data_IF_241825804240
#
_entry.id   IF_241825804240
#
_cell.length_a   1.000
_cell.length_b   1.000
_cell.length_c   1.000
_cell.angle_alpha   90.00
_cell.angle_beta   90.00
_cell.angle_gamma   90.00
#
_symmetry.space_group_name_H-M   'P 1'
#
loop_
_entity.id
_entity.type
_entity.pdbx_description
1 polymer ?
#
# COMPACT_ATOMS: atom_id res chain seq x y z
N UNK A 1 5.01 5.82 11.18
CA UNK A 1 6.12 6.72 9.47
C UNK A 1 5.01 7.78 9.60
N UNK A 2 5.72 8.89 9.17
CA UNK A 2 4.84 10.18 9.77
C UNK A 2 5.46 10.82 8.14
N UNK A 3 4.66 11.97 7.52
CA UNK A 3 4.86 12.75 6.63
C UNK A 3 6.32 13.30 6.53
N UNK A 4 6.64 13.32 5.61
CA UNK A 4 8.03 13.59 5.63
C UNK A 4 8.29 14.58 4.56
N UNK A 5 9.43 16.33 4.83
CA UNK A 5 9.53 16.97 4.06
C UNK A 5 10.03 16.38 3.05
N UNK A 6 10.45 15.74 2.60
CA UNK A 6 11.67 15.09 1.67
C UNK A 6 10.84 13.70 1.28
N UNK A 7 10.42 12.97 -0.51
CA UNK A 7 10.04 11.83 -0.39
C UNK A 7 11.12 10.74 -0.54
N UNK A 8 12.24 11.49 -0.72
CA UNK A 8 13.48 10.09 -0.60
C UNK A 8 13.48 9.84 0.40
N UNK A 9 13.19 10.54 1.98
CA UNK A 9 12.97 10.11 3.62
C UNK A 9 11.86 9.00 3.23
N UNK A 10 10.96 9.01 2.59
CA UNK A 10 9.60 8.29 3.01
C UNK A 10 9.87 7.18 2.02
N UNK A 11 10.09 7.20 0.76
CA UNK A 11 10.98 5.98 0.10
C UNK A 11 11.94 5.06 0.77
N UNK A 12 12.71 5.66 1.23
CA UNK A 12 14.13 4.83 1.77
C UNK A 12 13.75 4.34 3.07
N UNK A 13 12.54 4.95 3.68
CA UNK A 13 11.80 4.37 4.87
C UNK A 13 10.81 3.42 4.72
N UNK A 14 10.56 3.44 3.44
CA UNK A 14 9.45 1.82 2.48
C UNK A 14 10.53 0.92 2.36
N UNK A 15 11.48 1.44 1.43
CA UNK A 15 12.46 -0.04 1.01
C UNK A 15 13.09 -0.18 2.25
N UNK A 16 13.63 0.02 3.15
CA UNK A 16 14.32 -0.55 4.21
C UNK A 16 13.10 -1.34 5.21
N UNK A 17 11.80 -1.14 5.07
CA UNK A 17 10.65 -1.84 5.69
C UNK A 17 10.75 -3.52 4.80
N UNK A 18 10.51 -3.00 3.63
CA UNK A 18 10.55 -4.15 2.70
C UNK A 18 12.02 -4.94 2.56
N UNK A 19 12.56 -4.39 2.23
CA UNK A 19 14.31 -5.21 2.75
C UNK A 19 14.31 -6.05 3.99
N UNK A 20 13.53 -5.49 5.08
CA UNK A 20 13.14 -5.99 6.37
C UNK A 20 12.86 -7.53 6.19
N UNK A 21 11.34 -7.06 5.53
CA UNK A 21 10.55 -8.31 5.07
C UNK A 21 10.97 -9.46 4.46
N UNK A 22 11.36 -8.77 3.22
CA UNK A 22 12.33 -9.95 2.67
C UNK A 22 13.18 -10.47 3.13
N UNK A 23 14.49 -10.31 4.31
CA UNK A 23 15.24 -10.95 4.86
C UNK A 23 14.27 -12.13 5.70
N UNK A 24 13.26 -11.79 6.21
CA UNK A 24 11.94 -12.52 7.24
C UNK A 24 11.91 -13.73 5.79
N UNK A 25 10.93 -13.38 4.73
CA UNK A 25 10.58 -13.96 3.82
C UNK A 25 11.22 -15.46 3.80
N UNK A 26 12.60 -14.80 2.95
CA UNK A 26 13.55 -15.33 2.55
C UNK A 26 14.24 -16.68 3.56
N UNK A 27 14.14 -16.62 4.81
CA UNK A 27 14.28 -17.96 5.51
C UNK A 27 13.45 -19.09 5.57
N UNK A 28 12.15 -18.88 4.98
CA UNK A 28 10.93 -19.01 4.80
C UNK A 28 11.30 -20.63 3.93
N UNK A 29 11.18 -21.58 4.04
CA UNK A 29 11.23 -23.08 3.68
C UNK A 29 10.33 -23.97 3.74
N UNK A 30 9.75 -24.81 2.58
CA UNK A 30 9.31 -25.87 2.69
C UNK A 30 9.67 -27.37 3.60
N UNK A 31 9.45 -27.75 4.38
CA UNK A 31 8.64 -28.38 4.84
C UNK A 31 7.86 -26.65 6.03
N UNK A 32 6.67 -25.98 6.19
CA UNK A 32 6.87 -25.05 6.67
C UNK A 32 6.76 -25.17 8.28
N UNK A 33 7.38 -25.16 8.79
CA UNK A 33 6.78 -25.33 10.86
C UNK A 33 6.08 -24.03 11.13
N UNK A 34 5.94 -23.79 12.18
CA UNK A 34 4.67 -23.33 13.55
C UNK A 34 5.20 -21.95 13.20
N UNK A 35 6.43 -21.74 13.42
CA UNK A 35 7.36 -20.51 13.17
C UNK A 35 7.52 -20.18 11.65
N UNK A 36 7.69 -20.57 10.60
CA UNK A 36 7.53 -20.30 9.05
C UNK A 36 5.85 -19.22 9.18
N UNK A 37 4.99 -20.80 9.81
CA UNK A 37 3.68 -20.00 9.14
C UNK A 37 3.31 -18.54 9.94
N UNK A 38 4.16 -18.46 11.28
CA UNK A 38 3.83 -16.80 11.94
C UNK A 38 4.39 -15.81 11.32
N UNK A 39 5.93 -16.11 10.70
CA UNK A 39 6.90 -15.35 10.13
C UNK A 39 6.00 -14.95 8.97
N UNK A 40 5.36 -16.22 8.03
CA UNK A 40 4.50 -15.29 6.74
C UNK A 40 3.56 -14.39 6.89
N UNK A 41 2.56 -14.84 8.01
CA UNK A 41 1.14 -13.80 8.84
C UNK A 41 2.30 -12.27 9.25
N UNK A 42 3.02 -12.57 9.98
CA UNK A 42 3.90 -11.28 9.79
C UNK A 42 4.13 -10.43 8.51
N UNK A 43 4.70 -10.74 7.99
CA UNK A 43 5.32 -10.46 6.57
C UNK A 43 4.05 -10.00 5.84
N UNK A 44 3.16 -11.18 5.43
CA UNK A 44 2.17 -9.90 4.92
C UNK A 44 1.54 -9.25 5.42
N UNK A 45 0.61 -9.27 6.62
CA UNK A 45 0.36 -8.43 7.74
C UNK A 45 0.71 -6.87 7.64
N UNK A 46 2.09 -7.34 8.17
CA UNK A 46 3.09 -5.66 7.74
C UNK A 46 3.14 -5.32 6.56
N UNK A 47 3.28 -6.24 5.44
CA UNK A 47 3.55 -5.39 4.30
C UNK A 47 2.10 -4.55 3.72
N UNK A 48 0.75 -5.18 3.57
CA UNK A 48 -0.20 -4.36 4.12
C UNK A 48 -0.05 -3.43 4.48
N UNK A 49 0.37 -3.27 5.83
CA UNK A 49 -0.07 -1.94 6.65
C UNK A 49 0.90 -1.09 6.09
N UNK A 50 2.54 -1.44 5.63
CA UNK A 50 3.24 -0.80 5.04
C UNK A 50 2.77 -0.10 3.63
N UNK A 51 1.49 -0.86 2.65
CA UNK A 51 1.45 -0.05 1.74
C UNK A 51 0.06 0.85 1.92
N UNK A 52 -0.47 0.57 3.09
CA UNK A 52 -1.85 1.61 3.61
C UNK A 52 -0.75 3.24 4.16
N UNK A 53 -0.03 2.37 4.67
CA UNK A 53 0.82 3.73 5.42
C UNK A 53 1.70 4.50 4.62
N UNK A 54 2.44 3.88 3.65
CA UNK A 54 2.76 4.38 2.77
C UNK A 54 2.24 5.40 1.70
N UNK A 55 1.09 5.10 1.11
CA UNK A 55 0.28 5.33 0.15
C UNK A 55 -0.19 7.06 0.68
N UNK A 56 -0.90 6.74 2.11
CA UNK A 56 -1.37 7.83 3.14
C UNK A 56 -0.37 8.66 3.39
N UNK A 57 1.04 8.35 3.75
CA UNK A 57 2.14 9.41 3.72
C UNK A 57 2.74 9.65 2.69
N UNK A 58 2.54 9.54 1.87
CA UNK A 58 2.88 9.79 0.15
C UNK A 58 2.12 11.50 -0.16
N UNK A 59 0.34 11.01 -0.04
CA UNK A 59 -0.39 11.52 -0.44
C UNK A 59 -0.27 12.62 0.26
N UNK A 60 0.38 12.79 1.50
CA UNK A 60 0.33 14.16 2.92
C UNK A 60 0.94 14.64 2.52
N UNK A 61 2.10 14.14 2.09
CA UNK A 61 4.02 14.91 2.06
C UNK A 61 4.06 15.48 0.47
N UNK A 62 3.02 14.93 -0.56
CA UNK A 62 2.58 15.48 -1.65
C UNK A 62 1.87 16.91 -1.26
N UNK A 63 0.68 16.55 -0.57
CA UNK A 63 -0.01 18.33 -0.30
C UNK A 63 0.41 19.12 0.46
N UNK A 64 1.58 19.05 1.47
CA UNK A 64 2.37 19.36 2.56
C UNK A 64 3.64 20.27 1.18
N UNK A 65 3.63 19.77 -0.12
CA UNK A 65 4.86 20.76 -0.27
C UNK A 65 6.06 19.85 -0.49
N UNK A 66 6.74 19.05 -0.36
CA UNK A 66 8.04 18.17 0.01
C UNK A 66 8.46 18.20 -0.92
N UNK A 67 9.81 18.29 -0.82
CA UNK A 67 10.54 17.95 -2.47
C UNK A 67 10.64 16.33 -2.80
N UNK A 68 10.86 16.43 -3.98
CA UNK A 68 10.89 15.27 -4.82
C UNK A 68 12.23 14.76 -4.89
N UNK A 69 12.78 13.38 -5.47
CA UNK A 69 13.79 13.18 -5.60
C UNK A 69 14.65 13.82 -6.16
N UNK A 70 13.97 14.81 -7.12
CA UNK A 70 15.18 15.59 -7.75
C UNK A 70 15.47 16.93 -6.75
N UNK A 71 14.97 17.35 -6.21
CA UNK A 71 15.12 18.43 -4.62
C UNK A 71 13.73 19.30 -5.68
N UNK A 72 13.54 18.75 -6.07
CA UNK A 72 12.33 20.44 -6.40
C UNK A 72 11.03 20.13 -6.02
N UNK A 73 10.46 21.43 -5.17
CA UNK A 73 9.66 21.56 -4.28
C UNK A 73 8.04 21.35 -4.71
N UNK A 74 7.32 20.51 -4.18
CA UNK A 74 5.75 19.98 -4.95
C UNK A 74 5.13 21.43 -4.82
N UNK A 75 4.07 21.87 -5.63
CA UNK A 75 3.03 22.75 -5.97
C UNK A 75 1.87 21.76 -5.86
N UNK A 76 0.52 22.65 -5.39
CA UNK A 76 -0.49 22.14 -5.83
C UNK A 76 -1.40 23.42 -5.28
N UNK A 77 -2.55 23.13 -5.24
CA UNK A 77 -3.84 24.16 -5.49
C UNK A 77 -4.27 25.00 -4.15
N UNK A 78 -3.65 23.91 -3.02
CA UNK A 78 -4.13 23.99 -1.45
C UNK A 78 -2.54 23.67 -1.42
N UNK A 79 -2.62 24.78 0.29
CA UNK A 79 -1.70 24.50 1.13
C UNK A 79 -2.18 24.43 2.75
N UNK A 80 -2.40 23.36 2.86
CA UNK A 80 -1.99 23.08 4.28
C UNK A 80 -1.21 23.51 5.17
N UNK A 81 -1.51 24.02 6.17
CA UNK A 81 -0.87 24.64 7.45
C UNK A 81 -0.27 23.24 8.46
N UNK A 82 -0.99 22.55 8.67
CA UNK A 82 -0.80 21.34 9.25
C UNK A 82 -1.46 19.46 8.76
N UNK A 83 -0.80 18.73 9.08
CA UNK A 83 -1.12 17.42 8.81
C UNK A 83 -2.49 16.87 8.89
N UNK A 84 -3.09 17.65 9.82
CA UNK A 84 -4.73 16.97 9.83
C UNK A 84 -5.51 18.13 9.12
N UNK A 85 -4.92 19.08 8.46
CA UNK A 85 -5.85 19.80 7.55
C UNK A 85 -5.55 19.45 5.90
N UNK A 86 -4.11 18.70 5.86
CA UNK A 86 -3.83 17.78 4.47
C UNK A 86 -4.37 16.52 4.33
N UNK A 87 -4.88 16.09 5.66
CA UNK A 87 -5.68 14.94 6.00
C UNK A 87 -6.94 15.40 5.50
N UNK A 88 -7.53 16.25 6.24
CA UNK A 88 -8.91 16.83 5.70
C UNK A 88 -9.56 17.07 4.52
N UNK A 89 -8.22 17.46 3.45
CA UNK A 89 -8.14 17.52 2.10
C UNK A 89 -8.56 16.41 1.37
N UNK A 90 -7.69 15.43 1.56
CA UNK A 90 -7.68 14.00 1.15
C UNK A 90 -9.16 13.47 1.73
N UNK A 91 -9.52 12.81 2.61
CA UNK A 91 -10.61 12.67 2.65
C UNK A 91 -12.03 13.20 2.28
N UNK A 92 -11.90 14.68 2.13
CA UNK A 92 -13.04 15.60 1.26
C UNK A 92 -13.08 15.09 0.13
N UNK A 93 -11.84 14.79 -0.28
CA UNK A 93 -11.89 14.16 -1.90
C UNK A 93 -12.61 12.62 -2.46
N UNK A 94 -11.86 11.67 -1.13
CA UNK A 94 -12.39 10.55 -1.16
C UNK A 94 -13.98 10.44 -0.61
N UNK A 95 -14.30 10.89 -0.31
CA UNK A 95 -15.77 11.00 0.65
C UNK A 95 -16.47 12.01 0.53
N UNK A 96 -16.98 12.94 -0.48
CA UNK A 96 -16.93 14.22 -0.73
C UNK A 96 -19.09 14.04 0.42
N UNK A 97 -19.62 13.22 -0.10
CA UNK A 97 -20.53 13.14 0.95
C UNK A 97 -20.55 13.00 2.31
N UNK A 98 -19.90 12.83 2.71
CA UNK A 98 -19.29 12.27 4.55
C UNK A 98 -19.21 13.82 4.47
N UNK A 99 -18.42 14.39 3.82
CA UNK A 99 -17.98 15.89 4.16
C UNK A 99 -18.71 17.31 3.98
N UNK A 100 -19.70 16.97 2.40
CA UNK A 100 -20.47 18.20 2.61
C UNK A 100 -21.91 18.55 3.82
N UNK A 101 -21.95 17.50 4.31
CA UNK A 101 -23.00 17.35 5.41
C UNK A 101 -22.43 17.80 6.89
N UNK A 102 -21.00 18.03 6.86
CA UNK A 102 -20.34 18.65 7.92
C UNK A 102 -19.63 20.04 7.59
N UNK A 103 -20.17 20.44 6.82
CA UNK A 103 -19.17 21.98 6.29
C UNK A 103 -18.07 22.44 6.26
N UNK A 104 -17.19 21.30 5.63
CA UNK A 104 -15.74 21.02 5.17
C UNK A 104 -14.68 21.67 6.76
N UNK A 105 -14.89 20.34 7.86
CA UNK A 105 -14.10 20.54 8.69
C UNK A 105 -12.50 20.49 8.47
N UNK A 106 -11.83 21.31 9.20
CA UNK A 106 -10.46 21.48 9.06
C UNK A 106 -9.46 19.90 9.57
N UNK A 107 -10.49 19.68 10.99
CA UNK A 107 -9.75 18.12 11.28
C UNK A 107 -10.68 17.05 10.98
N UNK A 108 -10.09 15.98 10.38
CA UNK A 108 -11.07 14.67 10.65
C UNK A 108 -10.99 14.11 12.36
N UNK A 109 -11.94 13.41 12.41
CA UNK A 109 -11.88 12.70 13.66
C UNK A 109 -11.24 10.94 13.41
N UNK A 110 -10.48 10.81 13.88
CA UNK A 110 -9.70 9.06 13.78
C UNK A 110 -10.73 8.36 13.52
N UNK A 111 -11.88 7.63 13.73
CA UNK A 111 -12.92 7.26 13.32
C UNK A 111 -13.47 6.82 12.14
N UNK A 112 -13.37 8.49 11.41
CA UNK A 112 -13.59 8.86 10.21
C UNK A 112 -12.40 8.47 9.41
N UNK A 113 -11.19 8.08 9.85
CA UNK A 113 -9.95 7.88 8.26
C UNK A 113 -10.08 6.84 7.68
N UNK A 114 -9.71 7.37 6.52
CA UNK A 114 -10.49 6.42 5.08
C UNK A 114 -8.71 5.14 5.38
N UNK A 115 -9.12 3.81 5.07
CA UNK A 115 -8.33 2.84 4.74
C UNK A 115 -7.68 3.51 3.24
N UNK A 116 -6.21 3.73 3.08
CA UNK A 116 -5.92 4.23 1.99
C UNK A 116 -4.87 3.16 1.25
N UNK A 117 -5.54 2.13 0.80
CA UNK A 117 -4.84 1.08 0.18
C UNK A 117 -4.57 1.30 -1.23
N UNK A 118 -5.53 1.77 -1.97
CA UNK A 118 -5.49 2.20 -3.39
C UNK A 118 -4.91 3.17 -4.14
N UNK A 119 -3.85 2.97 -4.75
CA UNK A 119 -3.05 4.53 -5.37
C UNK A 119 -3.42 5.06 -6.31
N UNK A 120 -4.74 4.87 -6.46
CA UNK A 120 -5.79 5.22 -7.49
C UNK A 120 -6.93 6.36 -6.46
N UNK A 121 -6.59 6.10 -4.95
CA UNK A 121 -7.15 7.11 -4.60
C UNK A 121 -6.34 8.37 -4.25
N UNK A 122 -4.99 7.99 -3.96
CA UNK A 122 -3.57 8.84 -4.47
C UNK A 122 -3.78 10.24 -5.63
N UNK A 123 -4.04 9.10 -6.49
CA UNK A 123 -4.17 9.62 -7.95
C UNK A 123 -5.17 10.39 -8.24
N UNK A 124 -6.46 10.20 -7.58
CA UNK A 124 -7.47 11.16 -7.26
C UNK A 124 -7.43 12.33 -6.67
N UNK A 125 -7.11 12.22 -5.29
CA UNK A 125 -6.90 13.12 -4.70
C UNK A 125 -5.44 13.99 -5.43
N UNK A 126 -4.14 13.60 -5.94
CA UNK A 126 -3.34 14.57 -6.72
C UNK A 126 -3.98 15.00 -7.78
N UNK A 127 -4.84 14.81 -8.22
CA UNK A 127 -5.18 15.57 -9.57
C UNK A 127 -6.44 16.69 -8.79
N UNK A 128 -6.87 16.73 -7.99
CA UNK A 128 -8.06 16.92 -7.69
C UNK A 128 -7.16 18.80 -7.17
N UNK A 129 -5.89 18.40 -6.48
CA UNK A 129 -5.56 19.71 -6.10
C UNK A 129 -4.01 19.96 -6.85
N UNK A 130 -4.28 19.53 -8.32
CA UNK A 130 -3.09 19.69 -9.73
C UNK A 130 -1.64 19.69 -8.86
N UNK A 131 -1.50 18.33 -8.27
CA UNK A 131 -0.18 18.29 -7.16
C UNK A 131 0.91 17.84 -9.05
N UNK A 132 2.20 18.56 -8.28
CA UNK A 132 2.97 18.81 -9.41
C UNK A 132 3.52 17.67 -9.77
N UNK A 133 3.76 16.67 -8.61
CA UNK A 133 4.63 15.35 -8.93
C UNK A 133 3.85 14.03 -9.32
N UNK A 134 2.27 14.27 -9.85
CA UNK A 134 1.23 13.31 -10.13
C UNK A 134 1.97 12.44 -11.08
N UNK A 135 2.71 13.34 -12.18
CA UNK A 135 3.67 12.32 -13.23
C UNK A 135 4.35 11.08 -12.99
N UNK A 136 5.02 11.71 -11.49
CA UNK A 136 5.14 10.40 -11.16
C UNK A 136 4.68 9.40 -10.66
N UNK A 137 3.31 9.38 -9.55
CA UNK A 137 2.94 9.02 -9.21
C UNK A 137 1.82 7.79 -10.73
N UNK A 138 2.07 8.65 -11.85
CA UNK A 138 0.87 7.99 -13.15
C UNK A 138 2.07 6.98 -13.62
N UNK A 139 3.28 6.87 -13.52
CA UNK A 139 4.67 6.18 -14.05
C UNK A 139 4.65 5.13 -13.59
N UNK A 140 4.77 5.23 -11.85
CA UNK A 140 3.93 4.18 -10.65
C UNK A 140 3.17 3.53 -11.04
N UNK A 141 1.82 3.75 -11.61
CA UNK A 141 0.59 3.01 -11.37
C UNK A 141 1.01 2.33 -12.65
N UNK A 142 1.57 2.99 -13.82
CA UNK A 142 1.69 2.24 -15.29
C UNK A 142 2.26 0.58 -14.71
N UNK A 143 3.21 0.64 -13.74
CA UNK A 143 3.33 -0.82 -13.51
C UNK A 143 2.14 -1.82 -12.87
N UNK A 144 1.20 -1.63 -12.74
CA UNK A 144 -0.34 -2.16 -12.56
C UNK A 144 0.74 -3.21 -11.34
N UNK A 145 1.01 -2.99 -10.66
CA UNK A 145 1.65 -3.73 -9.34
C UNK A 145 0.47 -4.30 -8.73
N UNK A 146 0.28 -5.39 -8.37
CA UNK A 146 -0.78 -6.49 -7.77
C UNK A 146 -0.69 -6.19 -6.25
N UNK A 147 0.13 -6.01 -5.47
CA UNK A 147 0.19 -6.05 -4.18
C UNK A 147 -1.17 -5.12 -3.40
N UNK A 148 -1.35 -4.26 -4.55
CA UNK A 148 -2.30 -3.16 -4.28
C UNK A 148 -4.06 -4.09 -3.56
N UNK A 149 -3.82 -4.88 -4.79
CA UNK A 149 -5.22 -5.99 -4.94
C UNK A 149 -5.17 -6.99 -4.08
N UNK A 150 -3.93 -7.40 -4.26
CA UNK A 150 -4.26 -9.15 -3.98
C UNK A 150 -3.49 -8.95 -2.38
N UNK A 151 -2.57 -8.18 -1.64
CA UNK A 151 -2.30 -8.11 -0.31
C UNK A 151 -3.09 -8.62 0.69
N UNK A 152 -4.28 -7.68 0.43
CA UNK A 152 -5.40 -7.55 1.18
C UNK A 152 -6.44 -8.79 1.51
N UNK A 153 -5.84 -9.96 0.52
CA UNK A 153 -6.78 -11.26 0.80
C UNK A 153 -6.20 -11.79 1.51
N UNK A 154 -4.94 -11.99 1.45
CA UNK A 154 -4.04 -12.82 2.30
C UNK A 154 -3.57 -12.09 3.69
N UNK A 155 -3.66 -11.37 3.79
CA UNK A 155 -3.72 -10.26 5.34
C UNK A 155 -5.39 -10.45 5.63
N UNK A 156 -6.31 -10.71 5.52
CA UNK A 156 -7.19 -10.83 5.92
C UNK A 156 -7.45 -12.56 6.16
N UNK A 157 -7.12 -13.44 5.30
CA UNK A 157 -6.88 -14.34 6.25
C UNK A 157 -5.73 -15.03 7.06
N UNK A 158 -4.66 -14.45 6.78
CA UNK A 158 -3.86 -14.43 8.17
C UNK A 158 -4.45 -13.46 9.62
N UNK A 159 -5.01 -12.77 9.42
CA UNK A 159 -5.79 -11.72 10.65
C UNK A 159 -6.97 -12.43 11.01
N UNK A 160 -7.59 -13.24 10.53
CA UNK A 160 -9.24 -13.89 11.08
C UNK A 160 -9.12 -15.38 11.12
N UNK A 161 -8.36 -16.15 9.65
CA UNK A 161 -8.46 -17.43 9.74
C UNK A 161 -9.37 -17.91 9.70
N UNK A 162 -10.57 -17.55 9.10
CA UNK A 162 -12.04 -18.17 9.17
C UNK A 162 -12.53 -18.22 7.52
N UNK A 163 -13.47 -19.14 7.89
CA UNK A 163 -14.22 -19.88 6.41
C UNK A 163 -14.21 -18.83 5.18
N UNK A 164 -14.32 -17.52 5.55
CA UNK A 164 -14.74 -16.69 4.31
C UNK A 164 -13.53 -16.44 3.78
N UNK A 165 -12.87 -15.74 4.15
CA UNK A 165 -11.22 -15.30 4.18
C UNK A 165 -10.47 -16.39 3.39
N UNK A 166 -10.60 -17.76 4.00
CA UNK A 166 -10.08 -19.01 3.04
C UNK A 166 -10.63 -19.64 1.90
N UNK A 167 -12.56 -19.10 1.70
CA UNK A 167 -12.42 -19.01 0.61
C UNK A 167 -12.29 -17.77 -0.57
N UNK A 168 -11.70 -16.88 0.01
CA UNK A 168 -11.42 -15.46 -0.49
C UNK A 168 -10.29 -16.04 -1.50
N UNK A 169 -9.08 -16.51 -0.54
CA UNK A 169 -7.77 -16.70 -1.28
C UNK A 169 -7.96 -18.16 -2.13
N UNK A 170 -9.27 -19.14 -1.92
CA UNK A 170 -9.44 -20.26 -2.71
C UNK A 170 -10.05 -19.76 -4.34
N UNK A 171 -10.62 -18.54 -4.09
CA UNK A 171 -11.22 -18.09 -5.09
C UNK A 171 -10.17 -17.05 -6.15
N UNK A 172 -9.39 -16.46 -5.70
CA UNK A 172 -8.17 -15.67 -5.89
C UNK A 172 -7.10 -16.66 -6.98
N UNK A 173 -6.98 -18.14 -5.91
CA UNK A 173 -5.92 -18.79 -6.90
C UNK A 173 -6.82 -19.69 -8.10
N UNK A 174 -8.24 -19.96 -8.08
CA UNK A 174 -8.83 -20.39 -9.38
C UNK A 174 -9.02 -19.58 -10.19
N UNK A 175 -9.07 -18.20 -9.73
CA UNK A 175 -8.67 -16.92 -11.19
C UNK A 175 -7.80 -16.92 -11.60
N UNK A 176 -6.72 -17.37 -11.39
CA UNK A 176 -4.75 -17.56 -11.51
C UNK A 176 -4.60 -19.08 -12.05
N UNK A 177 -5.16 -19.65 -12.31
CA UNK A 177 -5.63 -20.87 -13.09
C UNK A 177 -5.30 -22.25 -11.80
N UNK A 178 -5.25 -21.59 -10.69
CA UNK A 178 -4.34 -22.42 -9.55
C UNK A 178 -5.57 -23.24 -9.04
N UNK A 179 -5.44 -24.71 -9.10
CA UNK A 179 -6.45 -25.58 -8.56
C UNK A 179 -5.87 -26.41 -7.01
N UNK A 180 -6.42 -27.08 -6.20
CA UNK A 180 -5.69 -27.53 -5.24
C UNK A 180 -5.12 -26.86 -4.22
N UNK A 181 -5.60 -26.14 -3.77
CA UNK A 181 -4.73 -25.02 -3.05
C UNK A 181 -5.46 -25.41 -1.37
N UNK A 182 -4.88 -26.62 -0.85
CA UNK A 182 -5.03 -26.85 -0.06
C UNK A 182 -5.05 -25.69 1.69
N UNK A 183 -3.72 -24.92 1.29
CA UNK A 183 -3.24 -23.86 2.55
C UNK A 183 -2.75 -23.05 2.16
N UNK A 184 -3.36 -21.85 2.28
CA UNK A 184 -3.40 -20.18 1.81
C UNK A 184 -2.25 -19.93 1.93
N UNK A 185 -1.13 -20.33 2.79
CA UNK A 185 0.27 -20.36 2.86
C UNK A 185 1.21 -20.68 2.21
N UNK A 186 0.74 -21.79 1.63
CA UNK A 186 1.44 -22.80 -0.31
C UNK A 186 1.85 -21.99 -0.96
N UNK A 187 0.41 -21.26 -1.10
CA UNK A 187 0.06 -20.12 -2.50
C UNK A 187 0.52 -18.53 -2.55
N UNK A 188 0.97 -18.07 -1.05
CA UNK A 188 1.43 -17.25 -0.97
C UNK A 188 3.18 -17.59 -1.63
N UNK A 189 3.57 -18.61 -1.05
CA UNK A 189 5.08 -19.11 -1.39
C UNK A 189 5.14 -19.87 -2.71
N UNK A 190 4.46 -19.84 -3.03
CA UNK A 190 4.24 -20.49 -4.73
C UNK A 190 4.51 -19.59 -5.95
N UNK A 191 5.11 -19.98 -6.76
CA UNK A 191 5.72 -19.50 -8.01
C UNK A 191 4.26 -19.40 -8.63
N UNK A 192 4.11 -17.81 -9.45
CA UNK A 192 3.15 -17.36 -9.63
C UNK A 192 3.44 -18.55 -11.57
N UNK A 193 1.91 -18.76 -11.74
CA UNK A 193 1.85 -18.38 -13.37
C UNK A 193 2.51 -17.74 -14.10
N UNK A 194 3.42 -18.53 -15.51
CA UNK A 194 4.21 -17.61 -16.64
C UNK A 194 5.43 -16.78 -15.45
N UNK A 195 5.50 -16.34 -14.76
CA UNK A 195 6.94 -15.57 -14.10
C UNK A 195 8.04 -17.39 -13.06
N UNK A 196 7.04 -18.12 -12.36
CA UNK A 196 7.68 -18.61 -11.63
C UNK A 196 8.24 -17.84 -9.75
N UNK A 197 8.13 -16.40 -10.01
CA UNK A 197 8.30 -15.37 -9.01
C UNK A 197 7.05 -15.76 -8.18
N UNK A 198 7.70 -15.93 -6.01
CA UNK A 198 6.86 -16.51 -5.44
C UNK A 198 5.59 -14.89 -5.43
N UNK A 199 4.98 -15.38 -4.86
CA UNK A 199 3.73 -14.35 -4.98
C UNK A 199 4.51 -13.19 -4.10
N UNK A 200 4.64 -13.51 -2.74
CA UNK A 200 5.58 -12.37 -1.78
C UNK A 200 6.39 -11.59 -2.27
N UNK A 201 7.20 -12.37 -2.87
CA UNK A 201 8.65 -11.90 -3.24
C UNK A 201 8.26 -11.15 -4.34
N UNK A 202 7.04 -11.18 -5.10
CA UNK A 202 6.59 -10.04 -6.10
C UNK A 202 5.92 -9.45 -5.44
N UNK A 203 5.29 -9.01 -4.66
CA UNK A 203 4.80 -7.85 -3.87
C UNK A 203 5.82 -7.16 -3.56
N UNK A 204 6.53 -7.80 -2.86
CA UNK A 204 7.80 -7.10 -1.57
C UNK A 204 8.82 -6.06 -3.32
N UNK A 205 8.58 -6.86 -4.40
CA UNK A 205 9.59 -6.07 -5.74
C UNK A 205 8.69 -4.77 -5.80
N UNK A 206 7.32 -5.20 -5.89
CA UNK A 206 6.49 -3.94 -6.10
C UNK A 206 5.99 -2.95 -5.41
N UNK A 207 5.94 -3.21 -4.35
CA UNK A 207 5.93 -1.90 -3.69
C UNK A 207 7.26 -1.28 -3.37
N UNK A 208 8.74 -1.79 -3.61
CA UNK A 208 9.68 -1.32 -4.14
C UNK A 208 9.80 -0.58 -4.87
N UNK A 209 9.44 -1.39 -6.36
CA UNK A 209 9.86 -0.61 -7.77
C UNK A 209 8.69 0.87 -7.62
N UNK A 210 7.55 0.64 -7.02
CA UNK A 210 6.60 1.35 -6.83
C UNK A 210 6.43 2.97 -6.33
N UNK A 211 7.11 2.87 -5.22
CA UNK A 211 7.97 3.75 -4.09
C UNK A 211 8.70 4.90 -5.00
N UNK A 212 9.80 3.85 -5.43
CA UNK A 212 10.90 4.41 -5.87
C UNK A 212 10.70 5.64 -7.44
N UNK A 213 9.73 5.11 -8.44
CA UNK A 213 9.18 6.10 -9.45
C UNK A 213 8.40 6.61 -8.46
N UNK A 214 7.48 6.81 -7.54
CA UNK A 214 6.32 8.08 -7.14
C UNK A 214 7.03 8.94 -6.76
N UNK A 215 8.34 8.72 -6.23
CA UNK A 215 8.99 10.25 -5.57
C UNK A 215 9.93 10.89 -6.45
#
# INVERSE_FOLDING_TARGET
>A
MQPATDLVKLRDSVISRVRRLRQIASAISAPFGSDDRRALAFVTIELDNLVVVGLRQYTKSSLLRSRTAAGARITATVQPVSTEEAAAFIYRTLNPRGYSNRGSPSRIVERDEITFRDPKDTEKVLLEYSVSNLPNLTLALSLNAEVFSEAKIFRHFFAHRARNTYEAVQAFAANLGIFAVDMPEHLILRGRPGTGVRFLDGWLADVEIFFDLAT
#
